data_IF_792114815794
#
_entry.id   IF_792114815794
#
_cell.length_a   1.000
_cell.length_b   1.000
_cell.length_c   1.000
_cell.angle_alpha   90.00
_cell.angle_beta   90.00
_cell.angle_gamma   90.00
#
_symmetry.space_group_name_H-M   'P 1'
#
loop_
_entity.id
_entity.type
_entity.pdbx_description
1 polymer ?
#
# COMPACT_ATOMS: atom_id res chain seq x y z
N UNK A 1 -2.24 -22.73 -32.23
CA UNK A 1 -2.07 -22.43 -31.14
C UNK A 1 -2.25 -20.99 -31.12
N UNK A 2 -2.81 -20.04 -30.42
CA UNK A 2 -2.88 -18.56 -30.57
C UNK A 2 -1.77 -18.87 -29.87
N UNK A 3 -0.38 -18.36 -30.04
CA UNK A 3 0.68 -17.55 -28.71
C UNK A 3 -0.43 -16.51 -27.90
N UNK A 4 -0.38 -16.65 -26.59
CA UNK A 4 -1.19 -15.39 -25.88
C UNK A 4 0.33 -14.16 -25.99
N UNK A 5 0.10 -13.47 -25.94
CA UNK A 5 1.35 -12.18 -25.41
C UNK A 5 2.23 -12.45 -24.33
N UNK A 6 1.63 -13.27 -23.18
CA UNK A 6 1.82 -13.58 -22.08
C UNK A 6 2.71 -15.01 -22.55
N UNK A 7 3.17 -15.70 -23.45
CA UNK A 7 4.39 -16.70 -23.68
C UNK A 7 5.32 -15.95 -23.91
N UNK A 8 5.03 -15.29 -23.91
CA UNK A 8 6.67 -14.11 -24.83
C UNK A 8 6.96 -12.72 -24.37
N UNK A 9 7.10 -12.96 -22.37
CA UNK A 9 7.50 -11.74 -22.06
C UNK A 9 8.81 -10.86 -22.39
N UNK A 10 8.80 -10.08 -22.80
CA UNK A 10 10.33 -9.37 -23.01
C UNK A 10 11.43 -9.40 -21.85
N UNK A 11 12.74 -10.12 -22.28
CA UNK A 11 13.45 -10.14 -21.34
C UNK A 11 14.26 -8.83 -20.61
N UNK A 12 13.67 -8.82 -19.16
CA UNK A 12 14.70 -7.47 -18.63
C UNK A 12 15.86 -7.95 -17.56
N UNK A 13 16.43 -9.16 -18.15
CA UNK A 13 17.80 -9.15 -17.38
C UNK A 13 18.80 -8.56 -18.52
N UNK A 14 19.81 -7.38 -17.84
CA UNK A 14 20.49 -6.46 -18.30
C UNK A 14 19.97 -5.39 -18.34
N UNK A 15 18.37 -5.13 -18.15
CA UNK A 15 18.06 -3.88 -18.34
C UNK A 15 17.34 -2.73 -16.95
N UNK A 16 18.28 -2.91 -16.17
CA UNK A 16 18.94 -2.06 -15.13
C UNK A 16 16.89 -2.58 -14.08
N UNK A 17 16.76 -3.79 -13.90
CA UNK A 17 15.67 -4.14 -13.58
C UNK A 17 16.23 -4.57 -11.85
N UNK A 18 15.38 -4.07 -11.00
CA UNK A 18 15.51 -4.32 -9.68
C UNK A 18 15.18 -5.82 -9.58
N UNK A 19 14.20 -6.50 -10.09
CA UNK A 19 13.84 -7.89 -9.28
C UNK A 19 15.04 -8.77 -10.39
N UNK A 20 15.63 -8.84 -11.16
CA UNK A 20 16.07 -9.46 -12.05
C UNK A 20 17.45 -9.24 -11.31
N UNK A 21 17.89 -7.66 -11.66
CA UNK A 21 19.23 -7.64 -11.32
C UNK A 21 20.09 -8.43 -10.20
N UNK A 22 18.98 -8.36 -8.63
CA UNK A 22 19.25 -8.79 -7.52
C UNK A 22 19.89 -9.97 -7.45
N UNK A 23 19.50 -10.80 -8.51
CA UNK A 23 20.00 -12.56 -8.73
C UNK A 23 20.85 -12.94 -10.33
N UNK A 24 21.38 -11.96 -10.73
CA UNK A 24 21.83 -11.73 -11.92
C UNK A 24 22.86 -12.37 -11.88
N UNK A 25 23.35 -13.50 -12.97
CA UNK A 25 24.00 -14.85 -13.03
C UNK A 25 23.71 -15.77 -12.04
N UNK A 26 22.37 -16.03 -11.62
CA UNK A 26 22.44 -17.26 -10.98
C UNK A 26 21.11 -17.70 -11.30
N UNK A 27 20.98 -19.42 -11.10
CA UNK A 27 19.62 -20.23 -11.82
C UNK A 27 18.82 -20.26 -10.79
N UNK A 28 17.58 -18.51 -10.93
CA UNK A 28 17.01 -18.27 -9.84
C UNK A 28 16.04 -17.06 -10.35
N UNK A 29 13.99 -18.04 -10.09
CA UNK A 29 13.51 -17.33 -10.48
C UNK A 29 13.06 -15.88 -9.87
N UNK A 30 12.95 -14.88 -10.09
CA UNK A 30 12.72 -13.76 -8.58
C UNK A 30 11.30 -13.74 -8.62
N UNK A 31 10.67 -13.65 -7.32
CA UNK A 31 9.51 -13.88 -6.95
C UNK A 31 9.01 -12.79 -5.98
N UNK A 32 10.10 -11.85 -5.48
CA UNK A 32 10.60 -11.33 -4.27
C UNK A 32 9.93 -10.04 -4.26
N UNK A 33 9.20 -9.51 -5.43
CA UNK A 33 8.84 -8.56 -5.61
C UNK A 33 7.78 -7.89 -6.24
N UNK A 34 6.54 -7.61 -6.56
CA UNK A 34 5.07 -7.23 -7.16
C UNK A 34 6.09 -6.59 -8.31
N UNK A 35 6.38 -7.06 -9.49
CA UNK A 35 7.11 -6.46 -10.65
C UNK A 35 6.97 -7.31 -11.92
N UNK A 36 5.74 -6.86 -12.43
CA UNK A 36 4.91 -7.39 -13.72
C UNK A 36 6.40 -7.53 -14.72
N UNK A 37 6.18 -8.94 -15.23
CA UNK A 37 6.86 -9.23 -16.76
C UNK A 37 6.45 -9.04 -17.71
N UNK A 38 5.35 -8.87 -17.84
CA UNK A 38 4.56 -8.40 -18.93
C UNK A 38 4.42 -7.36 -19.72
N UNK A 39 4.53 -6.98 -21.00
CA UNK A 39 4.24 -5.53 -21.07
C UNK A 39 2.99 -4.96 -20.58
N UNK A 40 3.01 -3.62 -20.39
CA UNK A 40 1.90 -2.82 -20.11
C UNK A 40 0.85 -2.92 -21.48
N UNK A 41 -0.75 -2.70 -20.68
CA UNK A 41 -2.22 -2.62 -21.93
C UNK A 41 -1.36 -1.71 -23.02
N UNK A 42 -1.51 -2.53 -23.99
CA UNK A 42 -1.71 -1.32 -25.66
C UNK A 42 -2.06 0.00 -25.16
N UNK A 43 -3.06 0.82 -24.71
CA UNK A 43 -3.70 1.94 -24.22
C UNK A 43 -2.96 2.54 -23.26
N UNK A 44 -2.34 2.17 -22.61
CA UNK A 44 -1.36 2.54 -21.76
C UNK A 44 -0.14 2.99 -22.19
N UNK A 45 0.49 2.32 -23.17
CA UNK A 45 1.77 2.32 -24.35
C UNK A 45 1.39 3.38 -24.94
N UNK A 46 0.35 3.53 -25.93
CA UNK A 46 0.14 4.41 -26.47
C UNK A 46 -0.06 5.54 -26.38
N UNK A 47 -1.16 6.06 -25.04
CA UNK A 47 -0.81 7.19 -23.94
C UNK A 47 0.73 8.07 -23.87
N UNK A 48 1.70 7.29 -22.84
CA UNK A 48 3.17 7.15 -22.47
C UNK A 48 3.65 7.47 -24.02
N UNK A 49 3.47 7.20 -25.21
CA UNK A 49 4.20 7.42 -26.54
C UNK A 49 3.81 8.98 -27.15
N UNK A 50 1.94 9.01 -26.47
CA UNK A 50 1.59 10.46 -26.76
C UNK A 50 2.43 11.71 -26.16
N UNK A 51 2.70 11.57 -24.77
CA UNK A 51 3.46 12.07 -23.85
C UNK A 51 4.79 12.49 -24.69
N UNK A 52 5.20 11.18 -24.56
CA UNK A 52 6.57 11.50 -25.34
C UNK A 52 7.12 12.25 -26.45
N UNK A 53 6.20 12.23 -27.36
CA UNK A 53 6.02 12.69 -28.44
C UNK A 53 5.88 14.24 -28.76
N UNK A 54 5.12 14.64 -27.29
CA UNK A 54 4.95 15.99 -27.34
C UNK A 54 5.91 16.93 -26.82
N UNK A 55 6.98 15.95 -25.75
CA UNK A 55 8.72 16.42 -25.47
C UNK A 55 8.32 17.62 -24.63
N UNK A 56 7.04 17.59 -24.00
CA UNK A 56 7.20 18.75 -23.22
C UNK A 56 6.99 18.23 -21.65
N UNK A 57 7.67 18.02 -20.59
CA UNK A 57 7.85 17.51 -19.02
C UNK A 57 7.69 18.42 -18.16
N UNK A 58 7.37 19.31 -18.61
CA UNK A 58 6.87 20.63 -17.27
C UNK A 58 6.11 20.21 -16.11
N UNK A 59 5.67 21.09 -15.20
CA UNK A 59 5.29 21.03 -13.93
C UNK A 59 3.53 20.64 -14.66
N UNK A 60 2.86 19.56 -14.44
CA UNK A 60 1.92 19.13 -14.57
C UNK A 60 0.86 19.46 -13.33
N UNK A 61 -0.42 19.27 -13.47
CA UNK A 61 -1.80 19.08 -12.65
C UNK A 61 -2.31 17.58 -12.93
N UNK A 62 -2.74 17.35 -12.05
CA UNK A 62 -4.02 15.83 -12.53
C UNK A 62 -4.99 16.51 -13.19
N UNK A 63 -5.25 15.47 -14.60
CA UNK A 63 -6.21 15.79 -15.39
C UNK A 63 -7.83 15.65 -14.76
N UNK A 64 -8.19 16.53 -14.75
CA UNK A 64 -9.89 16.85 -14.09
C UNK A 64 -10.79 15.15 -14.39
N UNK A 65 -10.44 14.42 -15.77
CA UNK A 65 -10.78 13.13 -16.21
C UNK A 65 -10.51 12.18 -15.31
N UNK A 66 -9.29 12.45 -14.59
CA UNK A 66 -8.80 11.32 -13.67
C UNK A 66 -9.10 11.62 -12.15
N UNK A 67 -9.62 12.65 -11.82
CA UNK A 67 -10.44 13.30 -10.15
C UNK A 67 -11.32 12.04 -10.58
N UNK A 68 -12.57 12.77 -11.70
CA UNK A 68 -13.82 12.01 -11.96
C UNK A 68 -13.91 10.93 -11.80
N UNK A 69 -12.77 10.01 -12.41
CA UNK A 69 -12.41 8.92 -12.53
C UNK A 69 -12.58 8.48 -11.00
N UNK A 70 -11.40 8.71 -10.51
CA UNK A 70 -11.61 8.05 -9.01
C UNK A 70 -12.45 8.46 -7.98
N UNK A 71 -13.09 9.82 -8.06
CA UNK A 71 -14.46 9.57 -7.12
C UNK A 71 -15.77 8.50 -7.65
N UNK A 72 -15.79 8.71 -9.29
CA UNK A 72 -16.92 7.70 -9.88
C UNK A 72 -16.21 6.23 -9.28
N UNK A 73 -15.10 5.86 -8.97
CA UNK A 73 -14.99 4.61 -8.69
C UNK A 73 -15.09 4.12 -7.21
N UNK A 74 -14.92 5.24 -6.65
CA UNK A 74 -15.12 5.13 -4.91
C UNK A 74 -16.63 5.11 -4.69
N UNK A 75 -17.67 5.62 -5.57
CA UNK A 75 -18.69 5.63 -5.20
C UNK A 75 -19.12 4.40 -5.85
N UNK A 76 -18.70 3.94 -7.18
CA UNK A 76 -19.25 2.80 -8.12
C UNK A 76 -19.13 1.33 -6.63
N UNK A 77 -17.59 1.68 -6.40
CA UNK A 77 -17.40 0.13 -5.81
C UNK A 77 -17.44 -0.02 -4.59
N UNK A 78 -17.55 1.27 -3.46
CA UNK A 78 -17.36 1.44 -1.79
C UNK A 78 -18.79 2.06 -1.47
N UNK A 79 -19.63 2.36 -2.72
CA UNK A 79 -20.96 3.30 -2.12
C UNK A 79 -20.03 4.63 -0.91
N UNK A 80 -18.93 5.17 -1.29
CA UNK A 80 -18.41 6.20 -0.67
C UNK A 80 -18.13 7.15 -1.68
N UNK A 81 -18.88 8.52 -1.25
CA UNK A 81 -18.61 9.78 -1.43
C UNK A 81 -17.41 10.35 -0.96
N UNK A 82 -16.43 10.62 -1.76
CA UNK A 82 -15.30 11.12 -1.11
C UNK A 82 -15.36 12.79 -1.95
N UNK A 83 -14.84 13.96 -1.45
CA UNK A 83 -14.78 14.83 -1.40
C UNK A 83 -13.41 15.19 -2.60
N UNK A 84 -12.83 15.69 -3.64
CA UNK A 84 -11.90 16.10 -4.41
C UNK A 84 -11.05 16.93 -3.65
N UNK A 85 -11.26 17.47 -2.73
CA UNK A 85 -10.32 17.79 -1.52
C UNK A 85 -9.67 16.93 -0.95
N UNK A 86 -10.26 15.91 -0.70
CA UNK A 86 -9.75 15.07 0.09
C UNK A 86 -8.05 14.10 -0.86
N UNK A 87 -8.22 14.57 -1.84
CA UNK A 87 -7.54 13.58 -2.33
C UNK A 87 -5.89 14.11 -2.74
N UNK A 88 -5.34 13.39 -1.82
CA UNK A 88 -3.69 13.94 -2.09
C UNK A 88 -2.76 13.16 -2.61
N UNK A 89 -1.92 13.81 -3.82
CA UNK A 89 -1.35 13.37 -5.02
C UNK A 89 0.04 13.01 -4.32
N UNK A 90 1.00 11.76 -4.36
CA UNK A 90 2.36 11.35 -3.79
C UNK A 90 2.67 10.27 -4.65
N UNK A 91 3.83 10.17 -4.79
CA UNK A 91 4.88 9.54 -5.38
C UNK A 91 5.15 8.22 -5.48
N UNK A 92 3.95 7.47 -4.17
CA UNK A 92 4.18 6.29 -4.42
C UNK A 92 3.64 6.36 -2.79
N UNK A 93 3.09 4.97 -2.05
CA UNK A 93 2.61 4.22 -1.01
C UNK A 93 3.39 4.23 0.00
N UNK A 94 4.70 3.61 -0.38
CA UNK A 94 5.68 4.47 0.57
C UNK A 94 6.07 5.03 0.83
N UNK A 95 5.94 6.63 0.36
CA UNK A 95 5.93 7.93 0.15
C UNK A 95 4.83 8.47 1.62
N UNK A 96 3.48 7.53 1.22
CA UNK A 96 2.21 8.23 1.80
C UNK A 96 2.13 7.19 3.36
N UNK A 97 2.84 6.53 3.57
CA UNK A 97 3.10 5.87 4.98
C UNK A 97 4.27 7.26 5.69
N UNK A 98 5.12 7.28 4.94
CA UNK A 98 5.85 8.41 6.04
C UNK A 98 5.37 9.59 6.05
N UNK A 99 4.98 10.15 4.78
CA UNK A 99 4.08 11.51 5.33
C UNK A 99 3.09 11.26 6.16
N UNK A 100 2.12 10.18 5.96
CA UNK A 100 1.32 10.06 7.00
C UNK A 100 1.57 10.14 8.52
N UNK A 101 2.79 8.97 8.89
CA UNK A 101 3.54 9.22 10.07
C UNK A 101 3.82 11.14 10.77
N UNK A 102 4.42 11.14 9.47
CA UNK A 102 4.90 12.54 9.89
C UNK A 102 4.27 13.56 10.09
N UNK A 103 2.86 13.89 9.48
CA UNK A 103 2.01 14.47 9.62
C UNK A 103 0.68 14.76 10.83
N UNK A 104 0.77 13.30 11.33
CA UNK A 104 -0.04 12.86 12.11
C UNK A 104 -0.20 12.49 13.50
N UNK A 105 1.03 12.08 13.74
CA UNK A 105 1.69 11.57 14.88
C UNK A 105 2.62 12.89 15.45
N UNK A 106 2.62 13.03 17.03
CA UNK A 106 3.60 14.24 17.50
C UNK A 106 4.45 13.46 18.33
N UNK A 107 5.05 14.15 18.95
CA UNK A 107 6.57 13.18 20.05
C UNK A 107 6.15 12.33 20.62
N UNK A 108 4.66 12.52 21.88
CA UNK A 108 3.39 11.71 22.28
C UNK A 108 2.92 10.65 21.90
N UNK A 109 3.01 10.62 20.44
CA UNK A 109 2.53 9.73 20.15
C UNK A 109 3.12 8.01 19.09
N UNK A 110 2.41 7.32 18.59
CA UNK A 110 3.38 6.21 18.60
C UNK A 110 2.39 5.37 17.05
N UNK A 111 3.33 5.41 16.19
CA UNK A 111 2.78 4.08 15.45
C UNK A 111 2.40 2.48 15.96
N UNK A 112 1.14 1.79 15.27
CA UNK A 112 0.92 0.33 15.94
C UNK A 112 0.87 -0.02 14.44
N UNK A 113 1.12 -1.12 14.44
CA UNK A 113 0.94 -2.43 12.82
C UNK A 113 1.40 -3.81 13.68
N UNK A 114 0.73 -4.49 12.63
CA UNK A 114 0.35 -5.76 12.94
C UNK A 114 2.18 -6.31 12.38
N UNK A 115 2.23 -7.95 13.13
CA UNK A 115 3.62 -8.59 12.28
C UNK A 115 3.26 -10.05 12.14
N UNK A 116 3.72 -10.34 10.95
CA UNK A 116 4.80 -9.61 10.53
C UNK A 116 4.04 -8.91 9.11
N UNK A 117 4.82 -7.94 8.83
CA UNK A 117 4.42 -6.86 7.96
C UNK A 117 5.55 -6.39 6.60
N UNK A 118 4.52 -6.01 5.75
CA UNK A 118 5.72 -5.63 4.41
C UNK A 118 6.54 -4.41 5.24
N UNK A 119 7.81 -4.52 5.11
CA UNK A 119 8.97 -3.56 5.68
C UNK A 119 9.19 -2.26 5.80
N UNK A 120 8.53 -1.68 4.50
CA UNK A 120 7.82 -0.05 4.81
C UNK A 120 7.47 0.30 5.85
N UNK A 121 6.43 -0.58 6.74
CA UNK A 121 5.54 -0.21 7.88
C UNK A 121 6.47 -0.25 9.11
N UNK A 122 7.94 -1.10 8.91
CA UNK A 122 8.39 -0.67 10.00
C UNK A 122 9.45 0.50 10.01
N UNK A 123 9.46 1.07 8.92
CA UNK A 123 10.08 2.00 9.26
C UNK A 123 9.60 3.52 9.10
N UNK A 124 8.44 3.88 8.65
CA UNK A 124 7.72 4.77 8.66
C UNK A 124 7.82 5.61 9.84
N UNK A 125 7.69 5.26 10.84
CA UNK A 125 7.66 6.27 12.16
C UNK A 125 9.02 5.98 12.69
N UNK A 126 10.12 5.44 12.36
CA UNK A 126 11.31 5.36 12.93
C UNK A 126 12.11 6.16 11.93
N UNK A 127 11.62 6.48 10.89
CA UNK A 127 12.63 7.90 10.15
C UNK A 127 12.30 9.14 10.45
N UNK A 128 11.54 9.50 11.43
CA UNK A 128 11.09 10.94 12.38
C UNK A 128 11.34 10.38 13.74
N UNK A 129 11.97 9.48 13.92
CA UNK A 129 12.10 9.11 15.74
C UNK A 129 11.42 9.05 16.66
N UNK A 130 10.25 8.87 15.62
CA UNK A 130 8.74 8.51 16.41
C UNK A 130 8.62 7.26 16.57
N UNK A 131 7.77 6.59 18.21
CA UNK A 131 7.71 5.64 18.54
C UNK A 131 6.75 4.55 17.59
N UNK A 132 7.41 2.97 17.74
CA UNK A 132 6.23 1.96 16.89
C UNK A 132 6.11 0.87 18.07
N UNK A 133 5.09 0.50 17.65
CA UNK A 133 4.52 -0.77 18.57
C UNK A 133 4.25 -2.10 17.57
N UNK A 134 4.50 -2.58 18.03
CA UNK A 134 3.94 -4.20 16.91
C UNK A 134 3.36 -5.45 17.81
N UNK A 135 2.14 -5.03 17.11
CA UNK A 135 1.01 -6.56 17.73
C UNK A 135 1.37 -7.56 16.52
N UNK A 136 1.67 -8.57 17.15
CA UNK A 136 1.97 -9.83 16.38
C UNK A 136 1.02 -10.64 16.08
N UNK A 137 0.04 -10.54 14.74
CA UNK A 137 -0.88 -11.69 14.75
C UNK A 137 -0.69 -12.81 15.14
N UNK A 138 -2.18 -13.76 15.23
CA UNK A 138 -2.14 -14.73 15.39
C UNK A 138 -2.44 -15.84 14.59
N UNK A 139 -1.56 -17.03 14.23
CA UNK A 139 -1.84 -17.82 13.51
C UNK A 139 -2.90 -18.87 13.91
N UNK A 140 -4.23 -18.65 13.35
CA UNK A 140 -5.40 -19.71 13.37
C UNK A 140 -5.58 -20.49 12.43
N UNK A 141 -5.27 -22.40 12.40
CA UNK A 141 -5.76 -22.75 11.28
C UNK A 141 -5.27 -22.64 10.41
N UNK A 142 -3.85 -22.35 10.20
CA UNK A 142 -3.42 -22.03 8.63
C UNK A 142 -3.99 -20.26 8.07
N UNK A 143 -4.40 -19.72 9.18
CA UNK A 143 -4.65 -18.47 9.05
C UNK A 143 -4.18 -17.42 9.49
N UNK A 144 -3.33 -16.42 9.54
CA UNK A 144 -3.44 -14.84 10.30
C UNK A 144 -4.54 -14.32 10.67
N UNK A 145 -4.51 -14.13 11.83
CA UNK A 145 -6.15 -13.36 12.14
C UNK A 145 -5.34 -12.05 13.38
N UNK A 146 -6.11 -11.39 13.32
CA UNK A 146 -6.20 -10.10 14.22
C UNK A 146 -6.07 -10.57 15.68
N UNK A 147 -5.28 -10.44 16.87
CA UNK A 147 -5.34 -10.67 18.32
C UNK A 147 -5.87 -9.15 18.80
N UNK A 148 -7.06 -9.09 18.98
CA UNK A 148 -7.89 -8.57 19.57
C UNK A 148 -7.46 -8.35 21.15
N UNK A 149 -6.85 -9.48 21.30
CA UNK A 149 -6.70 -9.84 23.31
C UNK A 149 -5.40 -9.06 23.35
N UNK A 150 -4.20 -8.98 22.40
CA UNK A 150 -3.35 -8.16 22.32
C UNK A 150 -3.78 -6.60 22.80
N UNK A 151 -4.63 -6.61 21.38
CA UNK A 151 -4.93 -4.98 20.82
C UNK A 151 -5.53 -4.70 22.26
N UNK A 152 -6.73 -5.13 23.26
CA UNK A 152 -7.08 -4.56 24.13
C UNK A 152 -6.22 -4.20 25.24
N UNK A 153 -5.13 -5.03 25.46
CA UNK A 153 -4.15 -4.70 26.49
C UNK A 153 -2.97 -3.54 25.87
N UNK A 154 -3.19 -2.93 24.71
CA UNK A 154 -2.20 -1.81 24.93
C UNK A 154 -2.21 -0.74 25.29
N UNK A 155 -1.18 -0.01 25.73
CA UNK A 155 -1.25 1.27 26.13
C UNK A 155 -1.66 2.47 24.81
N UNK A 156 -2.28 2.80 24.63
CA UNK A 156 -2.61 3.87 23.39
C UNK A 156 -3.57 5.00 24.27
N UNK A 157 -2.98 6.28 23.44
CA UNK A 157 -3.15 8.14 23.51
C UNK A 157 -4.09 7.94 22.72
N UNK A 158 -4.95 8.57 22.69
CA UNK A 158 -6.09 9.89 21.58
C UNK A 158 -4.72 10.38 20.54
N UNK A 159 -5.29 10.35 19.19
CA UNK A 159 -4.15 10.66 18.30
C UNK A 159 -3.08 9.32 18.11
N UNK A 160 -2.63 8.28 18.48
CA UNK A 160 -2.11 7.30 17.38
C UNK A 160 -2.62 6.72 16.61
N UNK A 161 -1.62 6.39 15.74
CA UNK A 161 -1.65 6.07 14.37
C UNK A 161 -1.77 4.16 14.05
N UNK A 162 -2.45 3.77 13.89
CA UNK A 162 -3.10 2.43 13.78
C UNK A 162 -2.90 2.68 12.15
N UNK A 163 -1.38 1.57 11.92
CA UNK A 163 -1.33 1.42 10.17
C UNK A 163 -1.60 -0.22 9.62
N UNK A 164 -2.43 0.00 8.89
CA UNK A 164 -3.14 -1.12 8.42
C UNK A 164 -2.86 -1.90 6.89
N UNK A 165 -2.14 -3.12 6.55
CA UNK A 165 -1.90 -3.53 5.55
C UNK A 165 -3.28 -4.72 4.93
N UNK A 166 -3.91 -3.96 4.44
CA UNK A 166 -4.83 -5.60 3.87
C UNK A 166 -5.06 -4.83 2.08
N UNK A 167 -5.03 -6.41 1.74
CA UNK A 167 -4.52 -7.19 1.76
C UNK A 167 -3.38 -8.02 2.73
N UNK A 168 -3.22 -8.26 3.96
CA UNK A 168 -1.92 -8.25 4.95
C UNK A 168 -0.81 -9.08 4.17
N UNK A 169 0.52 -8.21 3.67
CA UNK A 169 1.18 -8.70 3.58
C UNK A 169 2.49 -8.43 4.57
N UNK A 170 3.90 -9.75 4.66
CA UNK A 170 3.39 -10.70 3.55
C UNK A 170 2.71 -11.93 3.66
N UNK A 171 1.85 -11.89 4.44
CA UNK A 171 1.08 -13.10 4.81
C UNK A 171 -0.32 -13.58 4.11
N UNK A 172 -0.45 -12.97 3.08
CA UNK A 172 -1.94 -12.91 2.04
C UNK A 172 -2.89 -12.94 3.15
N UNK A 173 -3.21 -12.69 4.26
CA UNK A 173 -4.34 -12.98 4.61
C UNK A 173 -5.53 -11.67 4.18
N UNK A 174 -6.48 -12.08 3.76
CA UNK A 174 -7.95 -11.37 3.62
C UNK A 174 -8.89 -11.31 5.03
N UNK A 175 -8.20 -9.90 6.26
CA UNK A 175 -9.14 -10.34 7.02
C UNK A 175 -11.03 -9.71 6.88
N UNK A 176 -11.28 -10.74 7.60
CA UNK A 176 -12.86 -10.71 7.53
C UNK A 176 -13.92 -9.53 8.04
N UNK A 177 -15.37 -8.95 7.07
CA UNK A 177 -15.42 -7.76 7.36
C UNK A 177 -15.93 -7.63 8.95
N UNK A 178 -16.05 -8.86 10.22
CA UNK A 178 -16.50 -8.52 11.46
C UNK A 178 -14.69 -8.42 11.96
N UNK A 179 -13.66 -8.80 11.44
CA UNK A 179 -12.68 -8.48 11.94
C UNK A 179 -12.24 -6.88 12.05
N UNK A 180 -12.21 -6.71 10.91
CA UNK A 180 -12.47 -5.33 10.22
C UNK A 180 -13.35 -4.25 11.22
N UNK A 181 -14.59 -4.93 11.50
CA UNK A 181 -15.33 -3.99 12.20
C UNK A 181 -14.76 -3.67 13.54
N UNK A 182 -14.61 -4.89 13.85
CA UNK A 182 -14.20 -5.20 14.94
C UNK A 182 -13.21 -4.10 15.51
N UNK A 183 -12.48 -4.05 14.36
CA UNK A 183 -11.04 -3.39 14.44
C UNK A 183 -11.32 -1.99 14.60
N UNK A 184 -12.25 -1.14 13.59
CA UNK A 184 -12.79 -0.03 13.54
C UNK A 184 -13.37 0.53 14.74
N UNK A 185 -14.42 -0.29 15.29
CA UNK A 185 -14.85 -0.20 16.56
C UNK A 185 -14.05 -0.03 18.06
N UNK A 186 -12.77 -0.56 17.98
CA UNK A 186 -11.37 -0.82 18.80
C UNK A 186 -10.66 0.65 18.42
N UNK A 187 -10.52 1.22 17.38
CA UNK A 187 -10.15 2.35 16.83
C UNK A 187 -10.47 3.78 17.50
N UNK A 188 -12.22 3.45 17.28
CA UNK A 188 -13.21 4.62 17.80
C UNK A 188 -12.71 4.88 18.96
N UNK A 189 -13.15 3.82 20.13
CA UNK A 189 -13.27 3.92 21.01
C UNK A 189 -11.60 4.50 21.40
N UNK A 190 -10.93 4.52 20.97
CA UNK A 190 -9.50 5.46 21.62
C UNK A 190 -9.06 6.27 20.80
N UNK A 191 -10.33 6.89 20.04
CA UNK A 191 -9.77 8.62 19.09
C UNK A 191 -8.64 8.09 18.49
N UNK A 192 -8.26 6.10 17.56
CA UNK A 192 -6.77 6.51 17.09
C UNK A 192 -6.89 7.10 16.15
N UNK A 193 -6.18 7.51 14.52
CA UNK A 193 -6.37 7.43 13.46
C UNK A 193 -6.23 6.48 12.63
N UNK A 194 -6.60 5.92 11.47
CA UNK A 194 -6.22 4.96 11.02
C UNK A 194 -5.76 4.81 9.23
N UNK A 195 -4.72 4.67 9.19
CA UNK A 195 -4.10 4.27 7.64
C UNK A 195 -4.46 3.23 7.08
N UNK A 196 -4.93 2.82 6.31
CA UNK A 196 -5.25 1.69 5.72
C UNK A 196 -4.61 2.09 4.42
N UNK A 197 -3.50 0.65 4.12
CA UNK A 197 -2.95 0.43 2.77
C UNK A 197 -3.36 -0.45 1.98
N UNK A 198 -4.11 -0.15 0.70
CA UNK A 198 -5.50 -1.24 0.30
C UNK A 198 -4.60 -1.57 -1.96
#
# INVERSE_FOLDING_TARGET
>A
MYKSEFDNPPSRIGKCSLKWGKYENKDIIPLWVADMDFKSPPSVLEQAKASYVHGNFGYGLPPAQLIDRILKRSQELYEWRIDPAWIVWLPGMVCALNVTCRSLLKESSQAIIQTPIYPPFLTASKNFDLPLTKVPLLLKENRFTIDFKALENLSTNPGDLFMLCHPHNPVGTLFRENELRDLIEWLVQRELYLCSDE
#
